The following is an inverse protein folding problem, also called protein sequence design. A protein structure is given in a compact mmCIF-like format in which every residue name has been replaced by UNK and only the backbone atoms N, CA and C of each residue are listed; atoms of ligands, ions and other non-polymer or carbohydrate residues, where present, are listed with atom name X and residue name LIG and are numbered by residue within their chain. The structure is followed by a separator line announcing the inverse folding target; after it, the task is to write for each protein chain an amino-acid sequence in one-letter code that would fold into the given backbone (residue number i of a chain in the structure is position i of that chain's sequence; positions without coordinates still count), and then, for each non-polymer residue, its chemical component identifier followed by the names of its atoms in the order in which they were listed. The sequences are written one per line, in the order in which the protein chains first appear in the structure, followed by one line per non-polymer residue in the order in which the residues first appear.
data_IF_002023580741
#
_entry.id   IF_002023580741
#
_cell.length_a   1.000
_cell.length_b   1.000
_cell.length_c   1.000
_cell.angle_alpha   90.00
_cell.angle_beta   90.00
_cell.angle_gamma   90.00
#
_symmetry.space_group_name_H-M   'P 1'
#
loop_
_entity.id
_entity.type
_entity.pdbx_description
1 polymer ?
#
# COMPACT_ATOMS: atom_id res chain seq x y z
N UNK A 1 -7.34 12.16 -2.70
CA UNK A 1 -5.77 12.93 -3.76
C UNK A 1 -5.70 12.91 -4.70
N UNK A 2 -4.65 12.92 -5.35
CA UNK A 2 -4.81 13.01 -7.13
C UNK A 2 -4.24 11.67 -7.58
N UNK A 3 -5.20 10.64 -7.59
CA UNK A 3 -4.55 9.19 -8.01
C UNK A 3 -4.05 8.74 -9.17
N UNK A 4 -4.36 10.15 -9.90
CA UNK A 4 -3.84 9.69 -11.98
C UNK A 4 -2.42 10.19 -11.79
N UNK A 5 -2.23 11.17 -10.87
CA UNK A 5 -0.69 11.20 -10.42
C UNK A 5 0.24 10.06 -9.90
N UNK A 6 -0.33 9.58 -9.12
CA UNK A 6 -0.01 8.53 -8.39
C UNK A 6 0.30 6.86 -9.47
N UNK A 7 -0.70 7.09 -10.11
CA UNK A 7 -0.70 5.61 -11.38
C UNK A 7 0.94 6.11 -12.36
N UNK A 8 0.47 7.03 -12.84
CA UNK A 8 1.81 7.89 -13.76
C UNK A 8 3.30 7.37 -12.90
N UNK A 9 3.35 7.78 -11.84
CA UNK A 9 4.33 7.38 -11.00
C UNK A 9 4.67 5.81 -10.86
N UNK A 10 3.71 5.02 -10.13
CA UNK A 10 4.17 4.06 -10.52
C UNK A 10 4.34 3.22 -11.70
N UNK A 11 3.53 3.79 -12.79
CA UNK A 11 3.65 3.14 -14.05
C UNK A 11 5.59 3.59 -15.00
N UNK A 12 5.65 4.53 -14.25
CA UNK A 12 7.49 5.21 -14.16
C UNK A 12 8.18 3.97 -13.89
N UNK A 13 8.10 3.62 -12.31
CA UNK A 13 8.70 2.31 -11.58
C UNK A 13 8.82 1.24 -12.32
N UNK A 14 7.55 0.94 -12.46
CA UNK A 14 7.20 -0.63 -13.08
C UNK A 14 7.81 -0.89 -14.34
N UNK A 15 7.75 0.40 -15.23
CA UNK A 15 8.54 0.33 -16.56
C UNK A 15 10.00 -0.10 -16.19
N UNK A 16 10.67 0.78 -15.12
CA UNK A 16 11.90 0.62 -15.07
C UNK A 16 12.21 -0.95 -14.72
N UNK A 17 11.53 -1.43 -13.69
CA UNK A 17 12.03 -2.70 -12.93
C UNK A 17 11.78 -3.72 -14.28
N UNK A 18 11.01 -3.76 -15.09
CA UNK A 18 10.73 -4.34 -16.57
C UNK A 18 12.11 -4.69 -17.55
N UNK A 19 12.12 -3.23 -17.57
CA UNK A 19 13.49 -2.96 -18.58
C UNK A 19 14.74 -4.09 -18.03
N UNK A 20 15.04 -3.28 -16.77
CA UNK A 20 16.22 -3.39 -16.00
C UNK A 20 16.43 -5.14 -15.70
N UNK A 21 15.05 -6.13 -15.61
CA UNK A 21 15.05 -7.09 -15.44
C UNK A 21 14.60 -8.37 -16.40
N UNK A 22 14.50 -7.27 -17.18
CA UNK A 22 14.26 -7.93 -18.92
C UNK A 22 13.29 -8.98 -18.70
N UNK A 23 11.71 -7.95 -18.27
CA UNK A 23 10.55 -8.52 -18.26
C UNK A 23 9.26 -8.77 -19.21
N UNK A 24 10.16 -8.04 -20.17
CA UNK A 24 9.24 -6.90 -20.93
C UNK A 24 7.92 -8.18 -21.65
N UNK A 25 7.62 -9.48 -21.68
CA UNK A 25 6.84 -10.55 -22.31
C UNK A 25 6.82 -11.32 -21.13
N UNK A 26 7.14 -11.21 -19.85
CA UNK A 26 6.21 -12.09 -18.55
C UNK A 26 5.24 -11.83 -17.98
N UNK A 27 4.04 -11.88 -18.33
CA UNK A 27 2.59 -11.92 -17.49
C UNK A 27 3.29 -11.91 -15.66
N UNK A 28 2.92 -10.39 -15.47
CA UNK A 28 3.00 -10.28 -13.99
C UNK A 28 1.92 -10.62 -13.06
N UNK A 29 0.65 -10.63 -13.42
CA UNK A 29 -0.64 -10.14 -13.00
C UNK A 29 -0.77 -11.22 -11.34
N UNK A 30 -0.19 -12.09 -11.45
CA UNK A 30 -0.73 -13.18 -10.62
C UNK A 30 0.68 -13.22 -9.46
N UNK A 31 2.42 -12.20 -9.97
CA UNK A 31 2.95 -12.20 -8.95
C UNK A 31 2.72 -10.82 -8.07
N UNK A 32 2.27 -9.57 -8.99
CA UNK A 32 1.65 -8.43 -8.53
C UNK A 32 0.52 -8.63 -7.50
N UNK A 33 -0.23 -9.41 -7.53
CA UNK A 33 -1.42 -9.95 -6.96
C UNK A 33 -1.57 -10.57 -5.35
N UNK A 34 0.06 -11.60 -5.51
CA UNK A 34 0.95 -11.95 -4.39
C UNK A 34 1.38 -11.24 -3.56
N UNK A 35 2.24 -10.10 -4.43
CA UNK A 35 2.78 -9.41 -3.56
C UNK A 35 1.89 -8.05 -3.13
N UNK A 36 0.69 -7.74 -3.70
CA UNK A 36 -0.14 -6.91 -2.53
C UNK A 36 -0.87 -7.86 -1.48
N UNK A 37 -0.87 -8.83 -1.42
CA UNK A 37 -1.38 -9.83 -0.76
C UNK A 37 -0.36 -10.05 1.03
N UNK A 38 0.93 -9.85 0.17
CA UNK A 38 2.30 -9.92 1.11
C UNK A 38 2.25 -8.77 2.09
N UNK A 39 1.87 -7.34 1.18
CA UNK A 39 2.74 -6.05 2.29
C UNK A 39 0.72 -5.84 3.03
N UNK A 40 -0.37 -6.30 2.49
CA UNK A 40 -1.40 -6.38 3.18
C UNK A 40 -1.29 -7.29 4.25
N UNK A 41 -0.70 -8.18 4.57
CA UNK A 41 -0.36 -8.93 5.50
C UNK A 41 1.09 -7.87 6.15
N UNK A 42 1.83 -7.66 5.75
CA UNK A 42 2.88 -6.97 7.01
C UNK A 42 2.08 -5.56 7.22
N UNK A 43 0.73 -5.25 6.69
CA UNK A 43 -0.07 -4.11 6.88
C UNK A 43 -0.87 -4.54 8.52
N UNK A 44 -1.08 -5.65 8.65
CA UNK A 44 -1.88 -6.24 9.18
C UNK A 44 -1.01 -6.23 10.64
N UNK A 45 0.36 -7.16 10.40
CA UNK A 45 1.37 -7.26 11.14
C UNK A 45 1.35 -6.03 12.39
N UNK A 46 1.97 -4.99 11.70
CA UNK A 46 1.83 -3.49 12.21
C UNK A 46 0.84 -3.05 12.58
N UNK A 47 -0.86 -3.33 11.96
CA UNK A 47 -1.98 -2.98 12.68
C UNK A 47 -2.18 -3.66 14.28
N UNK A 48 -1.89 -4.71 14.25
CA UNK A 48 -2.11 -5.52 15.67
C UNK A 48 -3.73 -5.99 16.18
N UNK A 49 -4.49 -5.12 15.52
CA UNK A 49 -5.79 -4.85 16.26
C UNK A 49 -6.67 -6.52 16.33
N UNK A 50 -6.31 -7.20 14.91
CA UNK A 50 -6.23 -8.97 14.83
C UNK A 50 -6.22 -9.76 16.18
N UNK A 51 -4.94 -9.38 16.72
CA UNK A 51 -4.30 -10.54 17.95
C UNK A 51 -4.98 -9.88 19.04
N UNK A 52 -6.25 -11.34 19.24
CA UNK A 52 -6.37 -11.17 20.16
C UNK A 52 -6.05 -12.04 21.57
N UNK A 53 -4.84 -12.75 21.36
CA UNK A 53 -4.18 -13.53 22.35
C UNK A 53 -2.95 -12.55 22.63
N UNK A 54 -2.93 -11.02 22.24
CA UNK A 54 -1.78 -10.50 22.83
C UNK A 54 -2.26 -9.00 23.33
N UNK A 55 -1.63 -8.84 24.72
CA UNK A 55 -1.79 -7.76 25.04
C UNK A 55 -1.38 -6.70 24.83
N UNK A 56 -0.61 -6.71 23.93
CA UNK A 56 -0.21 -5.48 23.12
C UNK A 56 -0.66 -5.74 21.60
N UNK A 57 -2.13 -5.26 21.48
CA UNK A 57 -2.67 -4.99 20.50
C UNK A 57 -3.16 -3.72 19.60
N UNK A 58 -1.88 -2.83 19.97
CA UNK A 58 -2.37 -1.65 19.60
C UNK A 58 -1.30 -1.17 18.06
N UNK A 59 -1.87 -0.45 17.21
CA UNK A 59 -1.23 -0.30 15.64
C UNK A 59 0.68 0.59 16.33
N UNK A 60 1.63 0.01 15.83
CA UNK A 60 2.49 0.83 15.47
C UNK A 60 2.54 1.37 14.94
N UNK A 61 2.44 2.79 15.35
CA UNK A 61 2.45 4.39 14.37
C UNK A 61 3.75 5.02 14.14
N UNK A 62 4.65 4.76 15.08
CA UNK A 62 6.03 5.27 15.69
C UNK A 62 6.95 4.13 15.32
N UNK A 63 7.72 4.28 14.63
CA UNK A 63 9.36 3.73 14.69
C UNK A 63 10.53 4.29 14.55
N UNK A 64 11.92 3.78 14.22
CA UNK A 64 12.91 4.64 13.95
C UNK A 64 13.34 3.64 12.44
N UNK A 65 13.61 4.43 11.63
CA UNK A 65 14.39 3.78 10.50
C UNK A 65 16.01 3.51 10.96
N UNK A 66 16.79 2.20 10.53
CA UNK A 66 18.21 2.00 10.83
C UNK A 66 18.24 1.67 11.88
N UNK A 67 17.09 1.01 12.77
CA UNK A 67 17.58 1.05 14.00
C UNK A 67 18.87 0.20 14.68
N UNK A 68 19.50 0.56 15.70
CA UNK A 68 20.75 0.22 16.04
C UNK A 68 22.01 0.53 15.21
N UNK A 69 22.04 1.70 13.86
CA UNK A 69 23.00 2.33 12.92
C UNK A 69 23.01 3.41 13.08
N UNK A 70 22.04 4.40 13.47
CA UNK A 70 22.49 6.14 13.82
C UNK A 70 22.43 6.19 15.23
N UNK A 71 23.03 7.30 15.46
CA UNK A 71 23.30 8.48 16.47
C UNK A 71 22.02 8.61 16.87
N UNK A 72 21.89 8.73 18.59
CA UNK A 72 20.15 9.36 18.79
C UNK A 72 19.94 11.07 18.17
N UNK A 73 20.79 11.51 17.52
CA UNK A 73 20.38 13.21 17.17
C UNK A 73 20.01 12.82 15.80
N UNK A 74 20.27 11.83 15.22
CA UNK A 74 20.03 11.51 13.86
C UNK A 74 18.84 10.59 13.40
N UNK A 75 18.14 10.31 14.51
CA UNK A 75 17.42 9.23 14.28
C UNK A 75 16.16 9.77 13.35
N UNK A 76 15.48 9.26 12.39
CA UNK A 76 14.40 8.96 11.41
C UNK A 76 14.06 8.44 11.97
N UNK A 77 12.61 8.96 12.26
CA UNK A 77 11.16 8.43 12.90
C UNK A 77 9.98 7.85 11.32
N UNK A 78 9.51 7.61 11.43
CA UNK A 78 8.64 6.88 10.41
C UNK A 78 7.27 6.38 11.00
N UNK A 79 5.93 6.10 10.33
CA UNK A 79 4.74 5.82 10.70
C UNK A 79 4.93 4.27 10.12
N UNK A 80 5.44 2.71 10.34
CA UNK A 80 5.62 1.93 9.92
C UNK A 80 3.70 1.42 9.17
N UNK A 81 3.12 1.74 9.84
CA UNK A 81 1.34 1.63 9.72
C UNK A 81 1.14 2.46 8.23
N UNK A 82 1.46 3.15 8.36
CA UNK A 82 1.30 4.03 7.42
C UNK A 82 2.23 3.84 5.79
N UNK A 83 3.36 3.35 6.39
CA UNK A 83 4.58 3.11 5.00
C UNK A 83 3.87 1.16 4.50
N UNK A 84 3.57 0.34 5.34
CA UNK A 84 2.85 -0.49 4.67
C UNK A 84 1.66 -0.31 4.14
N UNK A 85 1.04 0.76 4.62
CA UNK A 85 -0.64 0.83 3.73
C UNK A 85 0.25 1.78 2.42
N UNK A 86 0.85 2.01 1.83
CA UNK A 86 1.36 3.01 1.24
C UNK A 86 1.86 1.56 0.34
N UNK A 87 2.86 0.89 0.73
CA UNK A 87 3.19 -0.37 0.01
C UNK A 87 2.47 -1.38 -0.99
N UNK A 88 1.09 -1.71 0.25
CA UNK A 88 0.24 -2.34 -0.53
C UNK A 88 -0.73 -1.80 -1.31
N UNK A 89 -0.71 -0.01 -1.27
CA UNK A 89 -1.10 0.84 -2.47
C UNK A 89 -0.72 0.78 -3.63
N UNK A 90 0.93 0.60 -3.48
CA UNK A 90 1.79 0.40 -4.84
C UNK A 90 1.62 -0.94 -5.47
N UNK A 91 1.23 -2.19 -5.20
CA UNK A 91 1.00 -3.32 -5.77
C UNK A 91 -0.35 -3.27 -6.44
N UNK A 92 -1.13 -2.38 -5.20
CA UNK A 92 -2.51 -2.09 -6.28
C UNK A 92 -2.88 -0.93 -7.13
N UNK A 93 -1.99 0.01 -7.59
CA UNK A 93 -1.54 0.41 -8.64
C UNK A 93 -1.57 -0.06 -9.83
N UNK A 94 -0.09 -0.90 -9.57
CA UNK A 94 0.92 -2.12 -10.44
C UNK A 94 -0.16 -2.88 -10.91
N UNK A 95 -1.28 -3.69 -10.47
CA UNK A 95 -2.39 -4.81 -11.03
C UNK A 95 -3.14 -3.54 -11.52
N UNK A 96 -3.79 -2.38 -11.36
CA UNK A 96 -4.55 -1.46 -12.05
C UNK A 96 -4.12 -0.94 -13.96
N UNK A 97 -2.53 -1.02 -13.62
CA UNK A 97 -1.96 -0.80 -14.55
C UNK A 97 -0.97 -2.09 -15.65
N UNK A 98 -1.27 -3.30 -15.02
CA UNK A 98 -0.78 -4.28 -15.73
C UNK A 98 -2.11 -4.93 -16.48
N UNK A 99 -3.63 -4.59 -15.90
CA UNK A 99 -4.71 -5.19 -16.62
C UNK A 99 -5.69 -3.59 -17.44
N UNK A 100 -5.18 -2.36 -17.41
CA UNK A 100 -5.71 -1.35 -17.86
C UNK A 100 -6.36 -1.04 -16.86
N UNK A 101 -6.62 -1.48 -16.03
CA UNK A 101 -8.48 -1.03 -15.30
C UNK A 101 -7.88 0.40 -14.54
N UNK A 102 -6.60 0.55 -14.61
CA UNK A 102 -6.48 2.21 -13.88
C UNK A 102 -7.51 3.12 -14.56
N UNK A 103 -7.81 2.81 -15.76
CA UNK A 103 -8.66 3.87 -16.86
C UNK A 103 -10.23 3.77 -16.07
N UNK A 104 -10.58 3.25 -14.86
CA UNK A 104 -12.02 3.51 -14.24
C UNK A 104 -11.86 3.70 -13.09
N UNK A 105 -11.08 4.13 -12.75
CA UNK A 105 -10.24 5.15 -11.18
C UNK A 105 -10.15 6.39 -11.60
N UNK A 106 -11.31 7.26 -11.38
CA UNK A 106 -11.35 8.67 -11.37
C UNK A 106 -10.69 9.52 -10.36
N UNK A 107 -10.71 8.91 -9.31
CA UNK A 107 -10.80 8.99 -7.36
C UNK A 107 -10.29 8.05 -6.22
N UNK A 108 -9.40 8.11 -5.51
CA UNK A 108 -9.24 7.90 -4.60
C UNK A 108 -9.58 8.40 -3.42
N UNK A 109 -10.67 7.86 -2.47
CA UNK A 109 -11.95 9.15 -2.01
C UNK A 109 -11.44 8.96 -0.25
N UNK A 110 -10.92 8.97 0.16
CA UNK A 110 -10.55 8.81 1.62
C UNK A 110 -11.64 9.61 2.72
N UNK A 111 -12.93 8.92 2.78
CA UNK A 111 -13.75 9.60 3.50
C UNK A 111 -13.58 9.33 5.12
N UNK A 112 -13.50 10.31 5.82
CA UNK A 112 -13.71 10.62 7.33
C UNK A 112 -15.18 9.95 7.87
N UNK A 113 -15.54 8.81 8.09
CA UNK A 113 -16.01 8.86 9.20
C UNK A 113 -15.43 8.51 10.49
N UNK A 114 -16.32 9.23 11.45
CA UNK A 114 -15.96 9.15 12.94
C UNK A 114 -16.06 7.75 13.35
N UNK A 115 -15.56 7.13 14.18
CA UNK A 115 -15.51 5.70 14.56
C UNK A 115 -15.75 4.66 14.16
N UNK A 116 -15.11 4.67 13.20
CA UNK A 116 -14.99 2.56 12.17
C UNK A 116 -14.20 1.97 13.90
N UNK A 117 -15.42 0.82 13.82
CA UNK A 117 -14.98 0.14 14.73
C UNK A 117 -14.05 -1.41 14.42
N UNK A 118 -13.63 -1.75 15.54
CA UNK A 118 -12.13 -3.25 14.60
C UNK A 118 -12.94 -3.87 14.04
N UNK A 119 -14.44 -4.72 14.46
CA UNK A 119 -15.35 -5.05 13.34
C UNK A 119 -14.78 -4.73 12.10
N UNK A 120 -15.03 -3.88 11.85
CA UNK A 120 -15.34 -3.21 10.21
C UNK A 120 -14.34 -3.42 9.68
N UNK A 121 -13.06 -2.82 10.21
CA UNK A 121 -11.75 -2.88 10.04
C UNK A 121 -11.23 -4.40 9.17
N UNK A 122 -11.60 -5.39 10.33
CA UNK A 122 -11.49 -6.67 9.86
C UNK A 122 -12.11 -7.47 9.02
N UNK A 123 -13.34 -7.21 8.85
CA UNK A 123 -14.19 -6.75 7.78
C UNK A 123 -13.39 -6.65 6.54
N UNK A 124 -12.68 -5.14 6.38
CA UNK A 124 -12.24 -5.02 5.18
C UNK A 124 -11.24 -5.71 5.11
N UNK A 125 -10.10 -6.03 6.06
CA UNK A 125 -8.87 -6.89 5.53
C UNK A 125 -9.63 -8.28 4.61
N UNK A 126 -10.65 -8.89 5.45
CA UNK A 126 -10.68 -10.36 4.89
C UNK A 126 -11.35 -9.57 3.36
N UNK A 127 -12.41 -8.91 3.02
CA UNK A 127 -12.64 -8.56 1.74
C UNK A 127 -11.55 -8.25 0.94
N UNK A 128 -10.33 -7.52 1.06
CA UNK A 128 -9.11 -7.33 0.18
C UNK A 128 -8.48 -8.79 -0.27
N UNK A 129 -8.61 -9.45 1.04
CA UNK A 129 -7.52 -10.67 0.83
C UNK A 129 -8.46 -11.33 -0.08
N UNK A 130 -10.04 -11.39 0.33
CA UNK A 130 -10.83 -12.33 -0.59
C UNK A 130 -11.07 -12.07 -1.98
N UNK A 131 -11.00 -10.78 -2.26
CA UNK A 131 -11.44 -10.21 -3.40
C UNK A 131 -9.96 -11.20 -4.64
N UNK A 132 -11.07 -11.50 -5.23
CA UNK A 132 -10.36 -12.38 -6.49
C UNK A 132 -10.25 -11.82 -7.52
N UNK A 133 -9.50 -10.50 -7.84
CA UNK A 133 -9.50 -9.52 -9.16
C UNK A 133 -9.69 -10.54 -10.59
N UNK A 134 -10.74 -11.05 -10.70
CA UNK A 134 -11.07 -11.61 -12.09
C UNK A 134 -11.78 -10.48 -12.96
N UNK A 135 -11.92 -9.18 -12.54
CA UNK A 135 -13.06 -8.22 -13.19
C UNK A 135 -12.25 -6.75 -12.98
N UNK A 136 -12.67 -5.43 -13.90
CA UNK A 136 -12.43 -4.33 -13.79
C UNK A 136 -13.20 -4.13 -12.13
N UNK A 137 -14.45 -4.66 -12.13
CA UNK A 137 -15.61 -4.23 -11.30
C UNK A 137 -14.62 -4.96 -9.68
N UNK A 138 -13.90 -6.36 -9.33
CA UNK A 138 -13.28 -6.17 -8.68
C UNK A 138 -12.51 -5.38 -8.40
N UNK A 139 -11.82 -5.09 -9.03
CA UNK A 139 -10.19 -3.77 -9.09
C UNK A 139 -11.19 -2.70 -8.57
N UNK A 140 -12.32 -2.50 -8.86
CA UNK A 140 -12.98 -0.72 -8.44
C UNK A 140 -13.09 -1.07 -6.73
N UNK A 141 -13.91 -2.10 -6.43
CA UNK A 141 -14.29 -2.46 -5.11
C UNK A 141 -12.95 -2.61 -4.06
N UNK A 142 -11.73 -3.26 -4.95
CA UNK A 142 -10.68 -3.54 -4.09
C UNK A 142 -10.17 -1.63 -3.90
N UNK A 143 -10.13 -1.01 -4.79
CA UNK A 143 -9.28 0.50 -4.73
C UNK A 143 -10.73 0.98 -3.73
N UNK A 144 -11.74 0.92 -3.59
CA UNK A 144 -12.53 1.53 -2.52
C UNK A 144 -12.49 1.31 -1.18
N UNK A 145 -12.25 -0.37 -0.90
CA UNK A 145 -11.55 -0.96 0.20
C UNK A 145 -10.49 -0.09 1.08
N UNK A 146 -9.42 0.22 -0.12
CA UNK A 146 -8.11 0.52 0.11
C UNK A 146 -8.65 1.36 0.77
N UNK A 147 -9.21 2.72 0.14
CA UNK A 147 -9.63 4.22 0.48
C UNK A 147 -10.70 4.33 1.92
N UNK A 148 -11.05 3.25 1.84
CA UNK A 148 -11.90 3.47 3.42
C UNK A 148 -10.59 2.73 4.48
N UNK A 149 -9.88 1.71 4.46
CA UNK A 149 -9.40 0.97 5.12
C UNK A 149 -8.31 2.00 5.60
N UNK A 150 -7.88 3.08 4.73
CA UNK A 150 -7.05 4.21 4.69
C UNK A 150 -7.85 5.31 5.98
N UNK A 151 -9.08 5.39 5.54
CA UNK A 151 -9.72 6.11 6.18
C UNK A 151 -9.93 5.71 7.99
N UNK A 152 -9.83 4.46 7.84
CA UNK A 152 -10.58 3.50 8.87
C UNK A 152 -9.32 3.57 10.10
N UNK A 153 -8.01 3.66 9.36
CA UNK A 153 -6.59 3.41 9.99
C UNK A 153 -5.76 5.27 10.31
N UNK A 154 -6.92 6.33 10.23
CA UNK A 154 -6.76 7.43 10.83
C UNK A 154 -5.82 8.38 9.57
N UNK A 155 -6.00 7.93 8.57
CA UNK A 155 -4.83 8.66 7.96
C UNK A 155 -5.71 9.46 6.50
N UNK A 156 -5.59 10.63 6.57
CA UNK A 156 -5.94 11.77 5.21
C UNK A 156 -5.48 11.18 3.91
N UNK A 157 -6.15 11.81 3.02
CA UNK A 157 -5.65 11.60 1.82
C UNK A 157 -4.23 12.19 1.58
N UNK A 158 -3.93 13.64 2.07
CA UNK A 158 -2.98 13.72 2.14
C UNK A 158 -1.60 13.26 2.66
N UNK A 159 -1.50 12.84 3.76
CA UNK A 159 -0.88 11.63 4.20
C UNK A 159 -0.27 10.33 3.50
N UNK A 160 -1.23 9.87 2.94
CA UNK A 160 -1.23 8.80 2.20
C UNK A 160 -0.24 9.31 0.88
N UNK A 161 -0.87 10.37 0.21
CA UNK A 161 0.08 10.82 -1.17
C UNK A 161 1.24 11.40 -0.89
N UNK A 162 1.82 11.76 0.39
CA UNK A 162 3.17 11.80 0.55
C UNK A 162 3.99 10.91 1.13
N UNK A 163 3.35 10.27 1.64
CA UNK A 163 4.32 8.97 1.89
C UNK A 163 4.39 7.77 0.81
N UNK A 164 3.04 8.05 -0.44
CA UNK A 164 3.93 7.08 -1.22
C UNK A 164 4.61 7.82 -2.58
N UNK A 165 4.63 9.22 -2.54
CA UNK A 165 5.89 9.95 -3.34
C UNK A 165 7.36 9.47 -2.69
N UNK A 166 7.37 9.45 -1.50
CA UNK A 166 8.58 9.39 -0.73
C UNK A 166 8.87 7.55 -0.65
N UNK A 167 7.70 7.29 -0.73
CA UNK A 167 8.22 5.31 -1.15
C UNK A 167 8.77 5.35 -2.62
N UNK A 168 7.86 5.93 -3.55
CA UNK A 168 8.18 5.67 -5.16
C UNK A 168 9.38 5.99 -5.16
N UNK A 169 10.45 7.14 -4.57
CA UNK A 169 11.49 7.71 -4.53
C UNK A 169 12.12 7.17 -4.11
N UNK A 170 11.66 6.51 -2.60
CA UNK A 170 12.98 5.32 -2.14
C UNK A 170 12.81 3.89 -2.90
N UNK A 171 11.86 3.84 -3.61
CA UNK A 171 12.11 2.10 -4.74
C UNK A 171 12.77 2.48 -5.56
N UNK A 172 12.55 4.13 -6.30
CA UNK A 172 13.57 4.25 -7.61
C UNK A 172 15.18 4.21 -7.19
N UNK A 173 15.52 4.66 -6.30
CA UNK A 173 16.51 4.51 -5.37
C UNK A 173 17.37 3.24 -5.44
N UNK A 174 16.23 2.34 -4.61
CA UNK A 174 16.66 0.43 -4.53
C UNK A 174 17.34 0.54 -6.05
N UNK A 175 15.97 0.72 -6.99
CA UNK A 175 16.19 0.38 -8.05
C UNK A 175 17.61 0.77 -8.85
N UNK A 176 18.08 1.68 -8.74
CA UNK A 176 19.74 2.24 -9.15
C UNK A 176 20.32 1.67 -8.63
N UNK A 177 20.48 1.52 -7.12
CA UNK A 177 21.53 0.72 -6.38
C UNK A 177 21.45 -1.03 -7.05
N UNK A 178 21.25 -1.24 -7.50
CA UNK A 178 20.95 -3.03 -7.72
C UNK A 178 20.25 -3.71 -6.77
N UNK A 179 19.45 -3.33 -6.48
CA UNK A 179 18.18 -4.29 -5.18
C UNK A 179 17.65 -5.38 -6.37
#
# INVERSE_FOLDING_TARGET
MNIIHLFQLQKDLDNKIVEKRSLQNVPLFQEKKLSFRDELSELLHVWRGHKFWSENNKPITKDVRNKGQMMEEDKEYYNPLLDEFVDALHFALSIGLEREWNKYIDAFVVRNSKGNTKTEIIDVFNDLYENKLWTAAHYMTLMNDLAYLGAALGFSAIEIYNAYIEKNKINHDRQASGY
#
